data_IF_783766279105
#
_entry.id   IF_783766279105
#
_cell.length_a   1.000
_cell.length_b   1.000
_cell.length_c   1.000
_cell.angle_alpha   90.00
_cell.angle_beta   90.00
_cell.angle_gamma   90.00
#
_symmetry.space_group_name_H-M   'P 1'
#
loop_
_entity.id
_entity.type
_entity.pdbx_description
1 polymer ?
#
# COMPACT_ATOMS: atom_id res chain seq x y z
N UNK A 1 13.54 -5.31 -31.90
CA UNK A 1 12.21 -4.98 -31.92
C UNK A 1 12.23 -3.99 -31.24
N UNK A 2 11.20 -3.26 -31.34
CA UNK A 2 10.65 -2.16 -30.36
C UNK A 2 9.62 -2.47 -29.80
N UNK A 3 10.21 -2.75 -28.23
CA UNK A 3 9.58 -3.43 -26.85
C UNK A 3 8.90 -1.61 -26.37
N UNK A 4 7.20 -1.56 -27.09
CA UNK A 4 6.74 -0.37 -26.14
C UNK A 4 6.87 -0.36 -24.75
N UNK A 5 6.79 0.49 -24.03
CA UNK A 5 7.13 0.61 -22.47
C UNK A 5 6.01 -0.16 -21.93
N UNK A 6 6.37 -0.88 -20.71
CA UNK A 6 4.78 -1.42 -20.28
C UNK A 6 4.47 -0.39 -19.22
N UNK A 7 3.00 0.20 -19.48
CA UNK A 7 2.49 0.83 -18.69
C UNK A 7 1.50 0.48 -17.98
N UNK A 8 1.02 0.57 -16.43
CA UNK A 8 0.38 -0.83 -15.42
C UNK A 8 -0.76 0.52 -14.97
N UNK A 9 -2.00 -0.03 -15.35
CA UNK A 9 -3.32 0.71 -14.06
C UNK A 9 -3.33 0.30 -12.95
N UNK A 10 -3.60 0.97 -12.11
CA UNK A 10 -3.75 0.35 -10.89
C UNK A 10 -5.08 1.51 -10.23
N UNK A 11 -6.12 0.63 -10.03
CA UNK A 11 -7.16 1.09 -9.18
C UNK A 11 -6.77 1.08 -7.64
N UNK A 12 -7.27 2.58 -7.04
CA UNK A 12 -7.00 2.35 -5.43
C UNK A 12 -7.16 1.85 -4.87
N UNK A 13 -7.03 2.45 -3.26
CA UNK A 13 -7.59 1.66 -2.17
C UNK A 13 -5.77 0.92 -1.88
N UNK A 14 -5.68 0.49 -0.39
CA UNK A 14 -5.11 -0.01 0.30
C UNK A 14 -3.86 -0.49 -0.59
N UNK A 15 -3.82 -1.88 -1.13
CA UNK A 15 -3.32 -2.99 -1.72
C UNK A 15 -2.91 -2.44 -2.98
N UNK A 16 -3.75 -1.38 -4.26
CA UNK A 16 -3.50 -1.07 -4.94
C UNK A 16 -2.13 0.07 -4.95
N UNK A 17 -2.47 1.52 -3.71
CA UNK A 17 -1.04 2.13 -3.21
C UNK A 17 -0.09 1.42 -3.07
N UNK A 18 0.34 0.09 -2.44
CA UNK A 18 1.36 -0.32 -1.73
C UNK A 18 2.05 -1.16 -3.33
N UNK A 19 1.14 -1.91 -3.94
CA UNK A 19 1.66 -2.19 -5.68
C UNK A 19 1.96 -1.13 -6.38
N UNK A 20 1.59 0.03 -6.67
CA UNK A 20 2.16 1.41 -7.35
C UNK A 20 2.84 1.52 -6.94
N UNK A 21 3.72 1.68 -5.60
CA UNK A 21 4.76 2.51 -5.12
C UNK A 21 5.98 1.10 -5.59
N UNK A 22 5.84 -0.10 -5.19
CA UNK A 22 6.74 -0.78 -6.02
C UNK A 22 6.83 -1.03 -7.21
N UNK A 23 5.84 -0.63 -8.22
CA UNK A 23 6.39 -0.53 -9.55
C UNK A 23 6.67 0.46 -9.87
N UNK A 24 6.51 1.76 -9.21
CA UNK A 24 7.49 2.56 -9.09
C UNK A 24 8.69 2.81 -8.89
N UNK A 25 8.72 2.32 -7.89
CA UNK A 25 10.18 1.76 -7.79
C UNK A 25 11.02 0.41 -8.29
N UNK A 26 10.38 -0.10 -8.79
CA UNK A 26 11.22 -1.25 -10.38
C UNK A 26 11.28 -0.29 -11.72
N UNK A 27 10.88 1.02 -11.62
CA UNK A 27 11.10 1.44 -12.72
C UNK A 27 10.18 1.50 -14.28
N UNK A 28 8.71 0.77 -13.61
CA UNK A 28 7.43 0.58 -14.29
C UNK A 28 6.88 1.98 -14.61
N UNK A 29 6.52 2.27 -15.76
CA UNK A 29 5.08 3.23 -15.82
C UNK A 29 4.01 2.57 -15.17
N UNK A 30 3.20 3.79 -14.37
CA UNK A 30 1.99 3.15 -13.64
C UNK A 30 1.33 4.17 -13.23
N UNK A 31 0.14 4.20 -13.30
CA UNK A 31 -1.23 5.55 -12.94
C UNK A 31 -1.96 4.81 -12.34
N UNK A 32 -2.23 4.91 -11.18
CA UNK A 32 -3.36 5.06 -10.26
C UNK A 32 -4.47 6.10 -10.56
N UNK A 33 -5.64 4.98 -10.24
CA UNK A 33 -7.18 5.41 -10.66
C UNK A 33 -7.88 5.63 -9.39
N UNK A 34 -8.16 6.65 -8.77
CA UNK A 34 -9.21 6.46 -7.68
C UNK A 34 -10.83 6.66 -7.63
N UNK A 35 -11.84 6.12 -7.63
CA UNK A 35 -12.93 6.75 -7.59
C UNK A 35 -13.42 7.83 -6.92
N UNK A 36 -13.00 7.70 -5.55
CA UNK A 36 -13.10 9.09 -4.22
C UNK A 36 -12.30 10.66 -4.65
N UNK A 37 -12.83 11.62 -4.75
CA UNK A 37 -12.47 12.92 -5.25
C UNK A 37 -11.20 13.13 -4.01
N UNK A 38 -11.12 12.51 -2.89
CA UNK A 38 -9.75 13.14 -1.85
C UNK A 38 -9.85 12.13 -1.10
N UNK A 39 -9.03 12.34 0.14
CA UNK A 39 -8.63 10.99 0.90
C UNK A 39 -9.08 10.55 1.73
N UNK A 40 -10.05 11.60 2.41
CA UNK A 40 -10.99 11.59 3.51
C UNK A 40 -12.70 11.32 3.08
N UNK A 41 -12.92 11.26 2.26
CA UNK A 41 -13.90 11.07 1.49
C UNK A 41 -15.07 10.16 1.46
N UNK A 42 -14.41 9.23 2.51
CA UNK A 42 -14.92 8.15 3.52
C UNK A 42 -14.81 8.28 4.67
N UNK A 43 -15.50 7.27 5.84
CA UNK A 43 -15.42 8.11 6.83
C UNK A 43 -14.36 7.45 7.38
N UNK A 44 -13.30 8.28 8.15
CA UNK A 44 -12.36 7.64 8.74
C UNK A 44 -12.49 7.53 10.45
N UNK A 45 -11.17 6.94 10.93
CA UNK A 45 -11.42 6.98 12.51
C UNK A 45 -11.31 5.53 12.58
N UNK A 46 -11.13 5.28 12.19
CA UNK A 46 -10.59 3.59 12.33
C UNK A 46 -9.07 3.17 12.58
N UNK A 47 -8.56 2.09 12.68
CA UNK A 47 -6.95 1.45 12.74
C UNK A 47 -7.09 0.25 11.95
N UNK A 48 -6.18 0.15 11.13
CA UNK A 48 -6.18 -1.66 10.09
C UNK A 48 -5.43 -2.38 11.19
N UNK A 49 -5.49 -3.72 11.31
CA UNK A 49 -4.58 -5.12 11.95
C UNK A 49 -4.04 -5.25 10.36
N UNK A 50 -3.05 -5.00 10.89
CA UNK A 50 -1.88 -5.68 9.33
C UNK A 50 -1.08 -6.95 9.91
N UNK A 51 -1.71 -7.97 8.90
CA UNK A 51 -1.10 -9.38 9.32
C UNK A 51 0.50 -8.93 8.87
N UNK A 52 1.25 -10.40 9.29
CA UNK A 52 2.90 -10.73 8.79
C UNK A 52 3.05 -10.38 7.40
N UNK A 53 2.33 -11.22 6.57
CA UNK A 53 2.45 -11.00 4.77
C UNK A 53 2.26 -9.56 4.10
N UNK A 54 0.92 -8.72 4.97
CA UNK A 54 0.57 -7.55 4.56
C UNK A 54 1.69 -6.47 5.06
N UNK A 55 2.12 -6.76 6.67
CA UNK A 55 3.52 -6.10 7.02
C UNK A 55 5.11 -6.32 5.91
N UNK A 56 5.29 -7.33 5.53
CA UNK A 56 6.08 -7.70 4.91
C UNK A 56 5.74 -6.97 3.42
N UNK A 57 4.63 -6.94 2.90
CA UNK A 57 4.74 -6.24 1.25
C UNK A 57 4.57 -4.73 1.80
N UNK A 58 4.41 -4.02 2.52
CA UNK A 58 4.43 -2.57 2.92
C UNK A 58 5.94 -2.26 2.86
N UNK A 59 7.10 -3.49 3.60
CA UNK A 59 7.59 -2.79 3.97
C UNK A 59 8.90 -3.22 2.27
N UNK A 60 8.21 -3.75 1.89
CA UNK A 60 9.11 -4.48 0.64
C UNK A 60 8.87 -3.53 -0.71
N UNK A 61 7.86 -2.58 -0.67
CA UNK A 61 7.05 -2.05 -1.90
C UNK A 61 7.03 -0.45 -1.44
N UNK A 62 7.06 0.00 -0.18
CA UNK A 62 7.29 1.57 0.36
C UNK A 62 8.31 2.03 0.13
N UNK A 63 8.49 3.17 -0.04
CA UNK A 63 9.83 4.12 0.04
C UNK A 63 10.24 4.57 1.70
N UNK A 64 11.83 3.95 2.27
CA UNK A 64 12.29 4.22 3.27
C UNK A 64 11.21 5.24 4.64
N UNK A 65 11.13 6.31 4.11
CA UNK A 65 10.71 7.48 4.78
C UNK A 65 8.83 7.01 5.03
N UNK A 66 8.11 6.51 3.96
CA UNK A 66 6.98 6.03 4.14
C UNK A 66 6.64 4.86 4.97
N UNK A 67 7.94 3.73 4.84
CA UNK A 67 7.99 2.78 5.93
C UNK A 67 8.38 3.12 7.78
N UNK A 68 8.31 3.87 7.56
CA UNK A 68 9.63 4.49 9.16
C UNK A 68 8.07 5.38 9.64
N UNK A 69 7.46 6.36 8.66
CA UNK A 69 5.88 6.40 9.03
C UNK A 69 5.27 5.57 9.98
N UNK A 70 4.66 4.46 8.86
CA UNK A 70 3.74 3.60 9.38
C UNK A 70 4.21 2.75 10.37
N UNK A 71 5.35 2.63 10.95
CA UNK A 71 5.87 2.07 12.01
C UNK A 71 5.31 3.33 13.32
N UNK A 72 6.15 4.23 13.30
CA UNK A 72 6.05 6.06 14.11
C UNK A 72 4.54 5.80 14.72
N UNK A 73 3.52 5.84 13.53
CA UNK A 73 2.33 5.49 13.72
C UNK A 73 1.38 4.53 14.33
N UNK A 74 1.93 3.16 14.49
CA UNK A 74 1.99 2.19 14.62
C UNK A 74 1.01 2.11 15.93
N UNK A 75 -0.15 1.32 16.13
CA UNK A 75 -0.09 1.16 17.79
C UNK A 75 0.60 0.59 18.21
N UNK A 76 0.12 0.01 19.56
CA UNK A 76 0.27 -1.26 20.03
C UNK A 76 -0.73 -2.45 19.48
N UNK A 77 0.10 -3.29 18.56
CA UNK A 77 -0.54 -4.27 18.34
C UNK A 77 -1.38 -5.31 18.67
N UNK A 78 -1.16 -5.37 20.60
CA UNK A 78 -2.19 -6.10 21.20
C UNK A 78 -1.71 -7.37 21.31
N UNK A 79 -2.37 -8.68 21.65
CA UNK A 79 -2.33 -10.03 21.20
C UNK A 79 -1.82 -10.45 19.88
N UNK A 80 -2.77 -9.84 18.91
CA UNK A 80 -3.23 -9.75 17.74
C UNK A 80 -4.14 -10.56 17.51
N UNK A 81 -5.03 -10.73 17.02
CA UNK A 81 -6.49 -11.37 16.75
C UNK A 81 -6.19 -12.68 15.70
N UNK A 82 -5.54 -13.45 16.37
CA UNK A 82 -4.78 -14.70 15.48
C UNK A 82 -6.31 -15.52 14.67
N UNK A 83 -6.38 -15.45 13.73
CA UNK A 83 -7.41 -16.58 13.04
C UNK A 83 -6.29 -17.17 12.19
N UNK A 84 -6.13 -18.81 13.34
CA UNK A 84 -5.40 -19.79 12.65
C UNK A 84 -6.53 -20.40 11.98
N UNK A 85 -6.61 -20.61 10.24
CA UNK A 85 -7.25 -21.50 10.02
C UNK A 85 -6.14 -22.70 9.05
#
# INVERSE_FOLDING_TARGET
MSTRPLRVVVVGGIGGLCLAQGLHAAGIDVAVFERDTAPDARLQGYRLNIEPVGSRALHDCLPAHLWHLLVATAGDPGPGMGVFT
#
